data_IF_836677934619
#
_entry.id   IF_836677934619
#
_cell.length_a   1.000
_cell.length_b   1.000
_cell.length_c   1.000
_cell.angle_alpha   90.00
_cell.angle_beta   90.00
_cell.angle_gamma   90.00
#
_symmetry.space_group_name_H-M   'P 1'
#
loop_
_entity.id
_entity.type
_entity.pdbx_description
1 polymer ?
#
# COMPACT_ATOMS: atom_id res chain seq x y z
N UNK A 1 31.89 -50.79 35.39
CA UNK A 1 32.31 -50.00 35.29
C UNK A 1 31.36 -48.02 35.80
N UNK A 2 31.67 -47.96 37.29
CA UNK A 2 30.54 -47.14 37.43
C UNK A 2 30.31 -45.92 36.82
N UNK A 3 29.70 -45.09 36.34
CA UNK A 3 29.43 -43.96 35.61
C UNK A 3 29.38 -42.99 36.73
N UNK A 4 30.46 -42.01 36.42
CA UNK A 4 30.06 -40.80 37.85
C UNK A 4 29.15 -39.83 36.92
N UNK A 5 28.25 -40.46 38.05
CA UNK A 5 26.95 -38.89 37.50
C UNK A 5 27.08 -37.72 37.54
N UNK A 6 28.09 -37.09 37.88
CA UNK A 6 28.52 -35.58 37.88
C UNK A 6 29.15 -35.38 36.82
N UNK A 7 29.52 -36.48 35.91
CA UNK A 7 30.21 -35.79 34.76
C UNK A 7 28.80 -36.44 33.66
N UNK A 8 28.36 -37.31 33.83
CA UNK A 8 26.42 -37.89 32.92
C UNK A 8 25.91 -36.17 33.23
N UNK A 9 25.69 -35.85 34.24
CA UNK A 9 24.56 -34.20 34.53
C UNK A 9 25.47 -32.92 33.80
N UNK A 10 26.37 -33.32 34.26
CA UNK A 10 26.99 -32.10 32.90
C UNK A 10 27.31 -32.11 31.59
N UNK A 11 27.63 -33.30 31.17
CA UNK A 11 27.28 -33.72 29.55
C UNK A 11 25.48 -33.22 29.16
N UNK A 12 24.82 -33.60 30.07
CA UNK A 12 23.40 -33.31 29.76
C UNK A 12 22.85 -31.85 29.57
N UNK A 13 23.76 -31.37 30.84
CA UNK A 13 23.25 -29.71 30.87
C UNK A 13 24.07 -28.65 30.05
N UNK A 14 25.07 -29.50 29.04
CA UNK A 14 25.92 -28.66 28.06
C UNK A 14 25.51 -28.76 27.02
N UNK A 15 24.71 -30.62 26.44
CA UNK A 15 23.88 -30.85 25.32
C UNK A 15 22.93 -29.92 25.18
N UNK A 16 22.30 -29.70 26.49
CA UNK A 16 20.91 -28.85 26.32
C UNK A 16 20.96 -27.64 26.34
N UNK A 17 22.10 -26.89 26.83
CA UNK A 17 22.49 -25.11 26.33
C UNK A 17 23.00 -25.09 24.84
N UNK A 18 23.82 -26.11 24.23
CA UNK A 18 23.74 -26.49 22.54
C UNK A 18 22.75 -26.24 21.81
N UNK A 19 21.92 -27.27 22.32
CA UNK A 19 20.62 -27.29 21.60
C UNK A 19 19.26 -26.37 22.16
N UNK A 20 19.40 -25.43 23.12
CA UNK A 20 18.79 -24.13 23.05
C UNK A 20 19.72 -23.30 22.57
N UNK A 21 20.57 -22.79 22.25
CA UNK A 21 21.57 -21.82 21.81
C UNK A 21 21.25 -22.23 20.07
N UNK A 22 21.44 -23.33 19.76
CA UNK A 22 21.05 -24.06 18.34
C UNK A 22 19.50 -23.08 18.07
N UNK A 23 18.45 -23.29 18.72
CA UNK A 23 17.80 -23.59 18.27
C UNK A 23 16.70 -21.97 18.45
N UNK A 24 17.99 -21.07 19.30
CA UNK A 24 17.61 -19.46 19.37
C UNK A 24 17.76 -19.09 18.06
N UNK A 25 19.45 -19.70 17.76
CA UNK A 25 19.88 -18.83 16.44
C UNK A 25 18.76 -19.60 14.91
N UNK A 26 18.44 -20.83 15.13
CA UNK A 26 17.31 -20.83 13.79
C UNK A 26 16.08 -20.08 13.82
N UNK A 27 15.48 -20.06 14.67
CA UNK A 27 14.49 -18.82 14.81
C UNK A 27 15.08 -17.74 14.63
N UNK A 28 15.87 -16.78 15.02
CA UNK A 28 16.57 -15.89 14.73
C UNK A 28 16.66 -15.71 13.10
N UNK A 29 17.27 -16.75 12.38
CA UNK A 29 17.70 -17.11 11.00
C UNK A 29 16.22 -17.20 10.31
N UNK A 30 15.52 -18.15 10.88
CA UNK A 30 14.15 -18.52 9.93
C UNK A 30 12.94 -17.02 9.86
N UNK A 31 13.15 -16.00 11.14
CA UNK A 31 12.76 -14.78 11.25
C UNK A 31 13.40 -13.80 10.02
N UNK A 32 14.39 -14.27 10.26
CA UNK A 32 15.16 -12.95 9.39
C UNK A 32 14.95 -13.31 7.80
N UNK A 33 15.19 -15.11 7.54
CA UNK A 33 15.09 -15.31 6.14
C UNK A 33 13.42 -14.77 5.54
N UNK A 34 12.35 -15.35 6.71
CA UNK A 34 10.89 -15.20 6.09
C UNK A 34 10.73 -13.42 6.20
N UNK A 35 11.61 -12.98 7.21
CA UNK A 35 10.97 -11.27 6.64
C UNK A 35 11.86 -10.69 5.56
N UNK A 36 12.73 -11.31 5.10
CA UNK A 36 13.49 -10.53 3.73
C UNK A 36 12.23 -11.42 2.53
N UNK A 37 12.46 -12.57 2.66
CA UNK A 37 11.40 -13.37 1.46
C UNK A 37 10.02 -12.70 1.77
N UNK A 38 9.32 -12.04 2.66
CA UNK A 38 7.82 -11.78 2.54
C UNK A 38 8.06 -10.28 2.22
N UNK A 39 9.43 -9.55 2.67
CA UNK A 39 9.34 -8.15 1.95
C UNK A 39 9.64 -8.23 0.16
N UNK A 40 10.56 -9.34 -0.03
CA UNK A 40 10.35 -9.60 -1.63
C UNK A 40 9.31 -9.54 -2.29
N UNK A 41 8.09 -9.98 -1.60
CA UNK A 41 6.87 -10.22 -1.88
C UNK A 41 5.99 -9.60 -1.22
N UNK A 42 6.48 -8.12 -0.71
CA UNK A 42 5.40 -6.96 -1.05
C UNK A 42 5.65 -6.42 -2.51
N UNK A 43 5.30 -7.24 -3.95
CA UNK A 43 5.50 -7.82 -4.91
C UNK A 43 4.46 -7.02 -5.19
N UNK A 44 4.73 -5.30 -5.66
CA UNK A 44 3.58 -4.49 -6.80
C UNK A 44 2.07 -5.08 -6.37
N UNK A 45 1.18 -4.16 -5.55
CA UNK A 45 -0.18 -4.66 -4.73
C UNK A 45 -0.80 -4.50 -6.92
N UNK A 46 -0.35 -3.25 -7.73
CA UNK A 46 -0.75 -3.38 -8.80
C UNK A 46 0.47 -3.55 -10.05
N UNK A 47 0.11 -5.03 -10.20
CA UNK A 47 0.88 -5.61 -11.54
C UNK A 47 0.58 -5.26 -12.75
N UNK A 48 -0.13 -5.41 -13.07
CA UNK A 48 -0.80 -4.88 -14.39
C UNK A 48 -1.00 -3.68 -14.74
N UNK A 49 -0.20 -2.88 -14.32
CA UNK A 49 -0.30 -1.58 -14.10
C UNK A 49 -0.49 -1.40 -15.85
N UNK A 50 0.10 -1.51 -16.90
CA UNK A 50 -0.34 -1.15 -18.08
C UNK A 50 -1.68 -2.13 -18.72
N UNK A 51 -2.21 -2.63 -17.96
CA UNK A 51 -3.27 -3.09 -18.82
C UNK A 51 -4.56 -2.53 -18.71
N UNK A 52 -4.51 -1.84 -16.77
CA UNK A 52 -5.52 -0.54 -16.30
C UNK A 52 -5.01 0.79 -16.90
N UNK A 53 -3.89 1.26 -17.28
CA UNK A 53 -3.30 2.50 -17.73
C UNK A 53 -4.46 3.17 -18.01
N UNK A 54 -5.24 3.34 -18.82
CA UNK A 54 -6.25 4.30 -18.95
C UNK A 54 -7.17 4.55 -18.13
N UNK A 55 -7.19 3.03 -17.38
CA UNK A 55 -8.71 3.66 -15.85
C UNK A 55 -8.02 4.15 -14.81
N UNK A 56 -6.58 3.98 -14.58
CA UNK A 56 -5.83 4.78 -13.62
C UNK A 56 -5.90 6.42 -13.90
N UNK A 57 -5.34 6.51 -15.32
CA UNK A 57 -5.20 7.99 -16.15
C UNK A 57 -6.86 8.34 -16.73
N UNK A 58 -7.75 8.11 -16.27
CA UNK A 58 -9.05 8.74 -16.53
C UNK A 58 -9.87 9.05 -15.05
N UNK A 59 -9.15 8.67 -13.51
CA UNK A 59 -9.55 7.96 -12.35
C UNK A 59 -8.39 9.67 -11.97
N UNK A 60 -7.10 9.52 -12.53
CA UNK A 60 -6.23 10.49 -12.14
C UNK A 60 -6.87 12.11 -12.53
N UNK A 61 -7.24 12.48 -14.23
CA UNK A 61 -8.28 13.33 -14.72
C UNK A 61 -9.49 13.77 -13.74
N UNK A 62 -10.10 12.79 -13.21
CA UNK A 62 -11.41 13.29 -12.73
C UNK A 62 -10.61 13.65 -11.08
N UNK A 63 -9.63 13.03 -10.39
CA UNK A 63 -9.35 13.47 -9.25
C UNK A 63 -8.89 15.17 -9.33
N UNK A 64 -8.16 15.24 -10.11
CA UNK A 64 -7.93 16.98 -10.65
C UNK A 64 -8.45 17.45 -10.73
N UNK A 65 -9.74 17.15 -11.92
CA UNK A 65 -11.26 18.25 -12.51
C UNK A 65 -11.79 18.28 -10.69
N UNK A 66 -11.71 17.00 -9.74
CA UNK A 66 -12.55 17.94 -8.37
C UNK A 66 -11.67 18.39 -7.73
N UNK A 67 -10.55 18.10 -7.52
CA UNK A 67 -10.00 19.38 -6.68
C UNK A 67 -9.57 20.99 -6.67
N UNK A 68 -9.84 20.83 -8.52
CA UNK A 68 -9.98 22.22 -9.44
C UNK A 68 -10.86 22.68 -9.08
N UNK A 69 -12.46 22.04 -8.63
CA UNK A 69 -13.58 22.92 -8.01
C UNK A 69 -12.96 24.13 -6.94
N UNK A 70 -12.03 23.95 -5.91
CA UNK A 70 -11.81 23.94 -4.41
C UNK A 70 -12.61 23.56 -3.83
N UNK A 71 -13.30 22.89 -4.14
CA UNK A 71 -14.38 22.80 -3.02
C UNK A 71 -13.90 21.28 -1.80
N UNK A 72 -13.03 20.37 -2.01
CA UNK A 72 -12.12 19.74 -1.01
C UNK A 72 -11.80 20.15 0.45
N UNK A 73 -12.14 19.72 1.85
CA UNK A 73 -11.94 20.40 2.92
C UNK A 73 -10.53 19.94 2.83
N UNK A 74 -10.04 18.43 2.93
CA UNK A 74 -8.49 17.85 2.96
C UNK A 74 -8.43 17.29 1.45
N UNK A 75 -7.56 17.60 0.87
CA UNK A 75 -7.15 16.99 -0.76
C UNK A 75 -6.89 15.69 -0.94
N UNK A 76 -8.43 15.28 -0.14
CA UNK A 76 -8.40 13.58 -0.93
C UNK A 76 -9.94 12.93 -0.94
N UNK A 77 -9.93 12.01 -1.61
CA UNK A 77 -11.49 11.14 -2.34
C UNK A 77 -11.13 9.95 -1.75
N UNK A 78 -12.41 10.02 -0.95
CA UNK A 78 -12.42 8.18 -0.77
C UNK A 78 -13.52 7.45 -1.41
N UNK A 79 -12.68 6.34 -1.38
CA UNK A 79 -13.31 5.10 -2.61
C UNK A 79 -13.56 3.82 -1.28
N UNK A 80 -15.06 4.15 -1.76
CA UNK A 80 -15.66 2.55 -1.47
C UNK A 80 -16.59 1.79 -1.96
N UNK A 81 -16.50 0.80 -2.06
CA UNK A 81 -17.19 -0.06 -2.61
C UNK A 81 -18.40 -0.95 -1.58
N UNK A 82 -19.40 -0.87 -2.34
CA UNK A 82 -20.37 -2.02 -2.01
C UNK A 82 -20.74 -3.09 -1.60
N UNK A 83 -21.65 -3.61 -0.72
CA UNK A 83 -21.66 -5.05 -1.25
C UNK A 83 -22.72 -5.34 -2.24
N UNK A 84 -22.78 -4.55 -3.09
CA UNK A 84 -23.33 -5.30 -4.44
C UNK A 84 -22.32 -4.79 -5.72
N UNK A 85 -21.16 -4.56 -5.18
CA UNK A 85 -20.16 -4.15 -6.04
C UNK A 85 -19.85 -3.14 -6.41
N UNK A 86 -20.69 -1.91 -6.57
CA UNK A 86 -21.07 -0.68 -7.15
C UNK A 86 -20.06 0.38 -6.16
N UNK A 87 -18.90 1.24 -6.96
CA UNK A 87 -18.13 2.10 -6.10
C UNK A 87 -18.49 3.64 -6.08
N UNK A 88 -18.26 3.84 -4.78
CA UNK A 88 -18.56 5.60 -4.15
C UNK A 88 -17.25 6.43 -4.29
N UNK A 89 -17.01 7.67 -4.80
CA UNK A 89 -16.07 8.48 -5.03
C UNK A 89 -17.16 9.96 -4.25
N UNK A 90 -16.31 10.41 -3.35
CA UNK A 90 -16.98 11.42 -2.06
C UNK A 90 -15.61 11.84 -1.69
N UNK A 91 -16.21 12.94 -1.64
CA UNK A 91 -15.02 14.14 -0.53
C UNK A 91 -16.08 14.90 0.61
N UNK A 92 -15.20 14.88 1.50
CA UNK A 92 -15.64 16.48 2.16
C UNK A 92 -15.50 18.05 2.11
N UNK A 93 -17.18 18.29 1.93
CA UNK A 93 -16.91 19.60 1.32
C UNK A 93 -16.39 20.53 2.50
N UNK A 94 -15.50 21.82 1.68
CA UNK A 94 -14.47 22.80 2.47
C UNK A 94 -15.60 23.43 3.38
N UNK A 95 -16.76 24.15 2.58
CA UNK A 95 -17.87 25.15 2.84
C UNK A 95 -18.80 24.16 4.47
N UNK A 96 -19.48 23.29 3.86
CA UNK A 96 -20.49 22.77 4.34
C UNK A 96 -19.65 21.56 5.50
N UNK A 97 -18.66 20.76 5.37
CA UNK A 97 -18.09 19.97 6.46
C UNK A 97 -18.95 18.32 5.81
N UNK A 98 -19.69 18.67 4.87
CA UNK A 98 -20.65 17.05 4.81
C UNK A 98 -19.82 16.88 3.57
N UNK A 99 -20.23 15.12 3.67
CA UNK A 99 -19.93 14.22 2.49
C UNK A 99 -20.64 14.46 1.35
N UNK A 100 -19.89 14.87 0.13
CA UNK A 100 -19.99 15.34 -1.58
C UNK A 100 -20.05 14.14 -1.92
N UNK A 101 -20.75 12.87 -3.15
CA UNK A 101 -20.50 11.94 -3.98
C UNK A 101 -20.03 13.08 -4.86
N UNK A 102 -19.12 12.45 -5.73
CA UNK A 102 -18.98 13.19 -6.81
C UNK A 102 -19.43 12.92 -8.16
N UNK A 103 -19.79 13.47 -8.79
CA UNK A 103 -20.31 13.07 -10.24
C UNK A 103 -20.05 12.53 -11.06
N UNK A 104 -19.64 10.76 -11.58
CA UNK A 104 -18.73 10.75 -12.66
C UNK A 104 -19.71 10.14 -13.73
N UNK A 105 -19.12 10.31 -14.89
CA UNK A 105 -19.72 10.37 -16.11
C UNK A 105 -19.65 8.60 -16.06
N UNK A 106 -20.30 7.68 -17.21
CA UNK A 106 -20.38 6.62 -17.36
C UNK A 106 -18.88 5.74 -17.43
N UNK A 107 -18.13 6.33 -18.25
CA UNK A 107 -16.38 6.07 -18.76
C UNK A 107 -15.72 6.01 -16.81
N UNK A 108 -16.37 6.74 -15.88
CA UNK A 108 -15.28 7.28 -15.10
C UNK A 108 -15.80 6.54 -13.94
N UNK A 109 -17.15 6.15 -14.02
CA UNK A 109 -17.70 4.91 -13.01
C UNK A 109 -16.82 3.77 -13.69
N UNK A 110 -16.97 2.88 -14.64
CA UNK A 110 -16.67 1.99 -15.48
C UNK A 110 -14.69 1.55 -15.25
N UNK A 111 -13.94 2.92 -15.45
CA UNK A 111 -13.01 2.92 -14.96
C UNK A 111 -12.79 2.51 -13.49
N UNK A 112 -13.59 3.69 -12.45
CA UNK A 112 -13.23 2.67 -11.50
C UNK A 112 -13.36 1.59 -10.40
N UNK A 113 -14.77 1.16 -11.21
CA UNK A 113 -14.64 -0.36 -10.90
C UNK A 113 -14.12 -1.16 -11.60
N UNK A 114 -13.31 -0.73 -12.71
CA UNK A 114 -12.37 -1.87 -13.26
C UNK A 114 -10.99 -1.77 -12.44
N UNK A 115 -10.81 -0.82 -11.82
CA UNK A 115 -9.22 -0.87 -10.93
C UNK A 115 -9.81 -1.33 -9.46
N UNK A 116 -10.89 -0.87 -9.09
CA UNK A 116 -11.37 -1.63 -7.72
C UNK A 116 -11.05 -3.02 -7.84
N UNK A 117 -12.07 -3.69 -9.02
CA UNK A 117 -12.12 -5.07 -9.14
C UNK A 117 -11.03 -6.05 -9.44
N UNK A 118 -9.76 -5.59 -10.02
CA UNK A 118 -8.98 -5.99 -10.68
C UNK A 118 -7.69 -6.06 -10.86
N UNK A 119 -7.15 -4.28 -10.28
CA UNK A 119 -5.99 -4.00 -10.07
C UNK A 119 -5.59 -3.81 -8.80
N UNK A 120 -6.67 -3.65 -7.74
CA UNK A 120 -6.38 -3.74 -6.55
C UNK A 120 -6.64 -4.72 -5.74
N UNK A 121 -7.93 -5.56 -6.50
CA UNK A 121 -8.35 -6.60 -5.76
C UNK A 121 -7.50 -8.05 -6.36
N UNK A 122 -6.08 -7.81 -5.44
CA UNK A 122 -5.33 -9.26 -5.43
C UNK A 122 -4.28 -9.25 -3.96
N UNK A 123 -5.27 -9.63 -3.25
CA UNK A 123 -4.85 -10.43 -2.06
C UNK A 123 -4.73 -9.97 -0.84
N UNK A 124 -4.57 -10.26 0.31
CA UNK A 124 -5.08 -9.56 1.88
C UNK A 124 -6.31 -8.83 2.06
N UNK A 125 -7.20 -8.31 1.67
CA UNK A 125 -7.44 -6.93 2.21
C UNK A 125 -7.01 -5.45 1.52
N UNK A 126 -5.82 -5.34 0.87
CA UNK A 126 -5.88 -4.03 0.45
C UNK A 126 -6.65 -3.21 -0.30
N UNK A 127 -7.72 -2.73 -0.26
CA UNK A 127 -8.53 -2.39 -1.41
C UNK A 127 -8.19 -0.90 -1.34
N UNK A 128 -8.19 0.10 -2.69
CA UNK A 128 -7.91 0.92 -2.97
C UNK A 128 -9.02 1.57 -2.00
N UNK A 129 -8.70 2.83 -1.33
CA UNK A 129 -9.73 3.15 -0.16
C UNK A 129 -9.54 4.75 -0.47
N UNK A 130 -8.58 5.42 -1.17
CA UNK A 130 -8.35 6.82 -0.58
C UNK A 130 -7.54 6.82 -1.92
N UNK A 131 -7.92 8.60 -2.63
CA UNK A 131 -7.19 9.03 -3.93
C UNK A 131 -6.73 10.67 -3.32
N UNK A 132 -5.56 10.94 -2.89
CA UNK A 132 -4.57 12.02 -2.40
C UNK A 132 -4.80 12.37 -3.86
N UNK A 133 -4.86 14.56 -3.78
CA UNK A 133 -4.36 14.94 -5.09
C UNK A 133 -4.39 16.10 -4.57
N UNK A 134 -2.58 16.98 -5.22
CA UNK A 134 -1.87 17.77 -5.08
C UNK A 134 -2.14 18.69 -6.40
N UNK A 135 -1.78 19.38 -6.52
CA UNK A 135 -1.42 20.55 -7.53
C UNK A 135 -1.11 19.62 -8.81
N UNK A 136 0.26 18.87 -8.67
CA UNK A 136 0.50 18.34 -9.82
C UNK A 136 1.17 16.57 -9.92
N UNK A 137 0.30 16.15 -8.51
CA UNK A 137 -0.06 14.27 -7.87
C UNK A 137 -1.05 14.21 -7.55
N UNK A 138 -1.47 12.70 -8.13
CA UNK A 138 -2.72 12.19 -7.98
C UNK A 138 -2.26 10.70 -7.26
N UNK A 139 -2.60 10.27 -5.79
CA UNK A 139 -1.94 9.21 -4.86
C UNK A 139 -3.12 8.25 -4.72
N UNK A 140 -3.28 6.84 -5.18
CA UNK A 140 -4.13 6.00 -5.31
C UNK A 140 -3.55 4.61 -4.03
N UNK A 141 -4.11 5.23 -2.40
CA UNK A 141 -3.49 4.75 -1.90
C UNK A 141 -4.96 3.39 -1.44
N UNK A 142 -3.81 2.74 -1.06
CA UNK A 142 -4.56 1.47 -0.30
C UNK A 142 -5.09 1.69 1.74
N UNK A 143 -5.94 0.84 1.81
CA UNK A 143 -6.46 1.43 3.53
C UNK A 143 -5.35 1.29 4.40
N UNK A 144 -4.49 0.83 4.33
CA UNK A 144 -3.57 -0.03 5.61
C UNK A 144 -2.32 1.54 5.21
N UNK A 145 -2.28 2.36 4.18
CA UNK A 145 -1.30 3.33 3.73
C UNK A 145 -0.01 2.46 3.61
N UNK A 146 0.52 1.40 3.15
CA UNK A 146 1.18 1.04 3.05
C UNK A 146 1.74 0.92 2.10
N UNK A 147 1.82 1.23 0.82
CA UNK A 147 1.31 1.11 -0.68
C UNK A 147 0.83 2.36 -1.54
N UNK A 148 0.91 2.83 -2.13
CA UNK A 148 0.34 3.62 -3.20
C UNK A 148 0.81 3.79 -4.80
N UNK A 149 0.05 4.15 -5.72
CA UNK A 149 0.25 4.12 -7.04
C UNK A 149 0.30 5.82 -7.38
N UNK A 150 0.89 5.63 -7.62
CA UNK A 150 1.45 7.75 -8.02
C UNK A 150 1.92 8.20 -9.29
N UNK A 151 1.26 8.83 -9.67
CA UNK A 151 0.74 9.54 -10.76
C UNK A 151 1.05 11.43 -10.91
N UNK A 152 2.26 11.98 -11.88
CA UNK A 152 2.83 13.15 -11.50
C UNK A 152 2.72 13.84 -13.10
N UNK A 153 1.85 14.78 -12.76
CA UNK A 153 1.38 15.70 -14.33
C UNK A 153 2.38 15.98 -14.71
N UNK A 154 3.20 16.81 -13.66
CA UNK A 154 4.86 17.18 -14.15
C UNK A 154 5.99 16.31 -14.89
N UNK A 155 5.72 15.02 -14.73
CA UNK A 155 6.78 14.02 -14.62
C UNK A 155 7.80 14.29 -14.38
N UNK A 156 7.79 14.82 -12.83
CA UNK A 156 9.01 15.14 -12.26
C UNK A 156 8.95 13.53 -10.65
N UNK A 157 10.18 13.28 -10.46
CA UNK A 157 10.21 12.34 -9.58
C UNK A 157 9.05 12.61 -8.05
N UNK A 158 8.39 11.62 -7.57
CA UNK A 158 7.49 12.58 -5.98
C UNK A 158 8.41 12.29 -5.02
N UNK A 159 8.26 13.66 -4.25
CA UNK A 159 9.12 14.32 -3.20
C UNK A 159 8.41 13.98 -2.04
N UNK A 160 6.84 13.54 -2.01
CA UNK A 160 6.51 12.70 -0.61
C UNK A 160 5.12 12.38 -1.39
N UNK A 161 4.80 11.03 -0.18
CA UNK A 161 3.62 10.10 -0.70
C UNK A 161 3.35 9.48 0.67
N UNK A 162 2.08 9.47 0.73
CA UNK A 162 0.91 9.12 2.45
C UNK A 162 1.37 10.75 2.67
N UNK A 163 -0.03 10.88 3.72
CA UNK A 163 0.16 12.32 3.94
C UNK A 163 1.12 12.80 5.05
N UNK A 164 1.23 13.82 5.12
CA UNK A 164 2.34 14.79 5.48
C UNK A 164 2.76 14.83 7.14
N UNK A 165 2.56 13.64 7.43
CA UNK A 165 2.74 13.68 8.90
C UNK A 165 3.16 11.81 9.46
N UNK A 166 3.54 11.19 8.44
CA UNK A 166 4.54 10.14 9.29
C UNK A 166 5.94 10.39 8.27
N UNK A 167 6.82 10.81 9.41
CA UNK A 167 8.59 10.49 9.39
C UNK A 167 8.73 8.94 8.80
N UNK A 168 8.01 8.20 8.03
CA UNK A 168 8.10 7.27 7.34
C UNK A 168 9.18 7.39 5.71
N UNK A 169 9.94 6.30 6.06
CA UNK A 169 10.71 6.60 4.77
C UNK A 169 9.94 5.90 3.66
N UNK A 170 10.31 6.11 2.34
CA UNK A 170 9.33 5.54 1.16
C UNK A 170 9.93 5.12 0.30
N UNK A 171 10.14 3.99 -0.02
CA UNK A 171 10.45 3.34 -1.33
C UNK A 171 10.15 4.06 -2.78
N UNK A 172 10.44 4.22 -4.00
CA UNK A 172 9.85 4.68 -5.09
C UNK A 172 10.43 3.95 -6.17
N UNK A 173 9.80 2.86 -7.07
CA UNK A 173 10.01 2.23 -8.15
C UNK A 173 9.18 3.37 -9.48
N UNK A 174 9.99 3.47 -10.66
CA UNK A 174 9.61 4.14 -11.65
C UNK A 174 8.70 2.97 -12.69
N UNK A 175 7.48 3.52 -13.27
CA UNK A 175 6.87 2.78 -14.02
C UNK A 175 6.72 3.45 -15.65
N UNK A 176 6.74 4.65 -15.75
CA UNK A 176 6.65 5.72 -16.84
C UNK A 176 6.88 6.70 -16.14
N UNK A 177 7.56 7.63 -16.98
CA UNK A 177 7.89 8.85 -16.84
C UNK A 177 6.79 9.31 -16.14
N UNK A 178 5.32 9.23 -15.81
CA UNK A 178 4.29 9.92 -15.02
C UNK A 178 4.31 9.35 -13.73
N UNK A 179 4.09 7.57 -14.13
CA UNK A 179 4.02 6.73 -13.01
C UNK A 179 5.03 5.83 -12.34
N UNK A 180 4.52 5.70 -11.06
CA UNK A 180 5.43 5.46 -9.85
C UNK A 180 4.90 4.50 -8.93
N UNK A 181 5.44 3.45 -8.31
CA UNK A 181 5.00 2.49 -7.60
C UNK A 181 5.49 3.43 -6.00
N UNK A 182 4.84 3.45 -5.11
CA UNK A 182 5.44 3.57 -3.78
C UNK A 182 4.94 2.90 -2.45
N UNK A 183 5.95 2.34 -1.57
CA UNK A 183 5.09 1.91 -0.71
C UNK A 183 6.45 2.10 1.12
N UNK A 184 5.82 2.18 1.84
CA UNK A 184 6.48 2.75 3.31
C UNK A 184 7.51 1.40 3.32
N UNK A 185 9.03 2.26 3.97
CA UNK A 185 10.44 1.12 4.45
C UNK A 185 10.10 1.77 5.56
N UNK A 186 10.19 1.02 7.08
CA UNK A 186 10.84 0.87 8.43
C UNK A 186 12.32 0.88 8.17
#
# INVERSE_FOLDING_TARGET
MKINTTKLIKLIITLLLIAIISFSVLVAVFKSLLGNLLWSTWDYRVRDFDTYRSDFQTIADLAYREFSKGQMKDSYILVTENSDGSVHFSYENSKTETMVEAALSQRERTSLENIMANAFHQGDMAYLSVIRVRKDQVEFGIENGLYSLVNRRDGHKPKSVNALNTKRHYKLKKITDHWYHAWVVE
#
